data_IF_184984846285
#
_entry.id   IF_184984846285
#
_cell.length_a   1.000
_cell.length_b   1.000
_cell.length_c   1.000
_cell.angle_alpha   90.00
_cell.angle_beta   90.00
_cell.angle_gamma   90.00
#
_symmetry.space_group_name_H-M   'P 1'
#
loop_
_entity.id
_entity.type
_entity.pdbx_description
1 polymer ?
#
# COMPACT_ATOMS: atom_id res chain seq x y z
N UNK A 1 -8.20 -3.89 -2.12
CA UNK A 1 -7.32 -4.76 -2.46
C UNK A 1 -7.69 -6.05 -2.72
N UNK A 2 -6.90 -7.20 -3.09
CA UNK A 2 -7.20 -8.51 -3.40
C UNK A 2 -7.76 -9.35 -2.47
N UNK A 3 -8.94 -9.23 -2.29
CA UNK A 3 -9.54 -9.91 -1.10
C UNK A 3 -9.85 -11.14 -1.69
N UNK A 4 -9.10 -12.32 -1.19
CA UNK A 4 -9.70 -13.93 -1.16
C UNK A 4 -9.00 -14.41 -2.37
N UNK A 5 -7.78 -13.55 -2.71
CA UNK A 5 -7.08 -14.22 -4.02
C UNK A 5 -5.63 -14.25 -3.28
N UNK A 6 -5.20 -14.91 -3.77
CA UNK A 6 -3.90 -15.48 -3.30
C UNK A 6 -2.59 -15.01 -4.05
N UNK A 7 -1.95 -14.09 -3.72
CA UNK A 7 -0.72 -13.33 -4.12
C UNK A 7 0.84 -13.51 -3.82
N UNK A 8 1.38 -14.23 -4.67
CA UNK A 8 2.79 -14.53 -4.28
C UNK A 8 3.65 -13.50 -4.46
N UNK A 9 4.98 -12.96 -3.57
CA UNK A 9 5.71 -12.27 -4.23
C UNK A 9 5.23 -10.68 -4.07
N UNK A 10 4.32 -11.14 -3.13
CA UNK A 10 3.78 -9.62 -2.16
C UNK A 10 3.88 -9.28 -0.51
N UNK A 11 4.57 -9.67 0.00
CA UNK A 11 4.90 -10.49 1.20
C UNK A 11 5.85 -9.63 1.94
N UNK A 12 6.67 -9.16 0.80
CA UNK A 12 8.03 -8.53 1.28
C UNK A 12 7.71 -6.93 2.46
N UNK A 13 8.15 -6.92 3.32
CA UNK A 13 7.72 -5.79 4.42
C UNK A 13 9.01 -4.60 4.07
N UNK A 14 10.41 -4.95 3.49
CA UNK A 14 11.80 -4.36 3.26
C UNK A 14 11.95 -2.67 2.83
N UNK A 15 12.46 -1.99 2.64
CA UNK A 15 12.58 -1.05 2.11
C UNK A 15 12.89 -1.48 0.98
N UNK A 16 12.44 -0.67 -0.29
CA UNK A 16 13.09 -1.00 -1.70
C UNK A 16 12.18 -1.91 -2.35
N UNK A 17 11.13 -2.87 -1.35
CA UNK A 17 10.35 -3.92 -2.33
C UNK A 17 8.59 -4.02 -2.81
N UNK A 18 8.79 -2.11 -2.40
CA UNK A 18 7.23 -1.49 -2.59
C UNK A 18 6.85 -1.88 -4.31
N UNK A 19 8.19 -1.67 -5.25
CA UNK A 19 7.63 -2.21 -6.48
C UNK A 19 7.27 -3.43 -6.82
N UNK A 20 8.28 -4.13 -6.44
CA UNK A 20 7.67 -5.53 -6.54
C UNK A 20 6.75 -6.28 -6.26
N UNK A 21 6.40 -5.96 -4.97
CA UNK A 21 4.98 -6.43 -4.22
C UNK A 21 3.89 -5.54 -5.22
N UNK A 22 4.05 -3.93 -5.14
CA UNK A 22 2.91 -3.68 -6.37
C UNK A 22 2.61 -4.37 -7.44
N UNK A 23 4.01 -4.70 -8.21
CA UNK A 23 3.77 -5.57 -9.47
C UNK A 23 2.70 -6.82 -9.14
N UNK A 24 3.23 -7.64 -8.26
CA UNK A 24 3.09 -8.85 -7.85
C UNK A 24 1.46 -8.69 -7.88
N UNK A 25 1.23 -7.52 -6.96
CA UNK A 25 -1.08 -7.55 -6.54
C UNK A 25 -1.46 -7.07 -8.26
N UNK A 26 -0.76 -6.37 -8.96
CA UNK A 26 -1.32 -6.42 -10.49
C UNK A 26 -1.37 -7.46 -11.29
N UNK A 27 -0.68 -8.38 -10.75
CA UNK A 27 -0.74 -9.75 -11.52
C UNK A 27 -1.35 -10.38 -11.50
N UNK A 28 -1.75 -10.36 -9.93
CA UNK A 28 -2.57 -11.56 -9.01
C UNK A 28 -3.91 -11.70 -9.65
N UNK A 29 -4.60 -10.73 -10.91
CA UNK A 29 -5.83 -11.42 -10.95
C UNK A 29 -6.69 -10.99 -10.50
N UNK A 30 -6.71 -9.89 -9.50
CA UNK A 30 -7.81 -8.95 -8.70
C UNK A 30 -9.15 -8.54 -9.71
N UNK A 31 -9.41 -9.25 -9.67
CA UNK A 31 -11.11 -9.03 -10.18
C UNK A 31 -11.45 -8.39 -8.89
N UNK A 32 -12.11 -7.14 -9.02
CA UNK A 32 -13.18 -6.35 -7.94
C UNK A 32 -14.17 -7.24 -7.63
N UNK A 33 -14.04 -8.32 -6.53
CA UNK A 33 -15.59 -9.09 -6.33
C UNK A 33 -15.76 -8.19 -4.65
N UNK A 34 -16.89 -8.14 -4.78
CA UNK A 34 -17.76 -7.73 -3.45
C UNK A 34 -17.73 -6.25 -3.30
N UNK A 35 -19.10 -5.89 -3.34
CA UNK A 35 -20.22 -4.69 -2.70
C UNK A 35 -19.42 -3.14 -3.03
N UNK A 36 -18.51 -2.50 -3.18
CA UNK A 36 -18.07 -0.91 -2.91
C UNK A 36 -17.39 -0.95 -4.39
N UNK A 37 -17.86 0.01 -5.18
CA UNK A 37 -16.86 0.28 -6.51
C UNK A 37 -15.79 1.07 -6.58
N UNK A 38 -14.56 0.50 -6.89
CA UNK A 38 -13.34 1.36 -6.93
C UNK A 38 -12.24 0.75 -6.89
N UNK A 39 -11.00 1.26 -7.56
CA UNK A 39 -9.83 0.74 -7.91
C UNK A 39 -9.21 0.26 -6.71
N UNK A 40 -7.89 -1.15 -6.76
CA UNK A 40 -7.47 -1.74 -5.68
C UNK A 40 -6.67 -0.58 -5.56
N UNK A 41 -6.01 0.03 -4.12
CA UNK A 41 -4.93 0.90 -3.91
C UNK A 41 -3.32 0.58 -4.70
N UNK A 42 -3.28 -0.58 -5.05
CA UNK A 42 -1.89 -1.35 -5.69
C UNK A 42 -2.17 -0.48 -7.07
N UNK A 43 -3.39 -0.44 -8.24
CA UNK A 43 -3.81 0.40 -9.54
C UNK A 43 -4.18 1.67 -8.99
N UNK A 44 -4.40 2.28 -8.14
CA UNK A 44 -4.72 3.55 -7.67
C UNK A 44 -3.35 4.34 -8.04
N UNK A 45 -2.33 3.70 -6.88
CA UNK A 45 -0.81 3.60 -7.31
C UNK A 45 0.63 3.84 -8.31
N UNK A 46 -0.25 2.72 -8.89
CA UNK A 46 0.44 2.51 -10.45
C UNK A 46 0.15 3.44 -11.62
N UNK A 47 -1.33 3.72 -11.49
CA UNK A 47 -1.86 4.51 -12.56
C UNK A 47 -1.63 5.99 -12.25
N UNK A 48 -1.18 6.64 -11.16
CA UNK A 48 -0.87 7.52 -10.68
C UNK A 48 0.47 8.64 -11.50
N UNK A 49 -0.17 9.18 -12.09
CA UNK A 49 0.78 10.89 -12.71
C UNK A 49 0.90 11.56 -12.37
N UNK A 50 1.98 12.38 -11.57
CA UNK A 50 2.56 13.76 -11.50
C UNK A 50 3.78 13.96 -12.23
N UNK A 51 3.79 15.30 -12.86
CA UNK A 51 4.60 15.69 -13.09
C UNK A 51 5.91 15.35 -14.02
N UNK A 52 5.14 14.31 -15.29
CA UNK A 52 5.42 13.54 -15.97
C UNK A 52 5.89 12.41 -15.48
N UNK A 53 5.97 12.20 -14.50
CA UNK A 53 5.93 10.54 -13.33
C UNK A 53 5.18 9.65 -13.77
N UNK A 54 5.31 8.54 -13.78
CA UNK A 54 4.37 7.16 -14.25
C UNK A 54 5.19 5.73 -13.51
N UNK A 55 6.35 6.00 -13.09
CA UNK A 55 6.57 4.92 -12.37
C UNK A 55 6.11 5.14 -10.53
N UNK A 56 5.40 5.41 -10.82
CA UNK A 56 5.07 5.43 -9.03
C UNK A 56 4.24 4.09 -8.90
N UNK A 57 4.11 3.76 -7.55
CA UNK A 57 3.82 2.29 -7.13
C UNK A 57 3.61 2.60 -5.32
N UNK A 58 2.71 1.55 -4.56
CA UNK A 58 2.63 1.29 -3.52
C UNK A 58 3.86 0.81 -2.84
N UNK A 59 3.60 1.76 -1.70
CA UNK A 59 5.02 1.65 -0.87
C UNK A 59 4.98 0.18 -0.20
N UNK A 60 6.05 -0.32 0.27
CA UNK A 60 5.91 -1.27 1.31
C UNK A 60 5.59 -0.92 2.54
N UNK A 61 5.55 -1.67 3.58
CA UNK A 61 5.68 -1.80 5.19
C UNK A 61 6.78 -0.46 5.81
N UNK A 62 8.04 -1.19 5.14
CA UNK A 62 8.93 -0.31 5.68
C UNK A 62 8.90 1.09 5.04
N UNK A 63 8.57 1.08 3.83
CA UNK A 63 8.98 2.36 2.95
C UNK A 63 7.73 3.50 3.85
N UNK A 64 6.10 2.85 4.44
CA UNK A 64 6.10 3.53 5.11
C UNK A 64 6.10 3.79 6.32
N UNK A 65 6.53 2.61 6.78
CA UNK A 65 7.58 3.20 8.40
C UNK A 65 8.69 4.39 8.06
N UNK A 66 9.65 4.32 6.89
CA UNK A 66 10.21 5.78 6.94
C UNK A 66 9.65 7.30 6.68
N UNK A 67 8.22 7.20 5.75
CA UNK A 67 7.38 7.97 5.37
C UNK A 67 7.13 8.52 7.03
N UNK A 68 6.89 7.59 7.83
CA UNK A 68 5.97 7.82 8.88
C UNK A 68 7.24 8.66 9.64
N UNK A 69 8.44 8.31 9.93
CA UNK A 69 9.74 8.91 11.30
C UNK A 69 10.21 10.48 10.18
N UNK A 70 10.36 10.12 9.01
CA UNK A 70 10.59 11.25 8.35
C UNK A 70 10.06 12.17 7.93
N UNK A 71 8.90 11.97 7.55
CA UNK A 71 7.72 12.80 7.20
C UNK A 71 7.07 13.31 8.06
N UNK A 72 6.03 12.34 8.45
CA UNK A 72 4.94 12.89 9.13
C UNK A 72 4.95 13.01 10.54
N UNK A 73 5.81 12.39 11.28
CA UNK A 73 6.51 13.39 12.50
C UNK A 73 7.08 14.72 12.42
N UNK A 74 7.71 15.13 11.41
CA UNK A 74 8.34 16.15 11.14
C UNK A 74 7.40 17.11 10.53
N UNK A 75 5.97 17.05 10.01
CA UNK A 75 5.03 17.80 9.78
C UNK A 75 5.44 17.93 8.50
N UNK A 76 5.96 17.02 7.80
CA UNK A 76 6.38 17.44 5.66
C UNK A 76 4.98 16.47 5.40
N UNK A 77 4.71 17.04 4.07
CA UNK A 77 4.36 16.19 3.20
C UNK A 77 2.54 15.70 3.69
N UNK A 78 2.03 16.99 4.23
CA UNK A 78 0.49 17.02 4.50
C UNK A 78 -0.43 15.75 4.38
N UNK A 79 0.27 15.11 5.73
CA UNK A 79 -0.16 13.17 5.99
C UNK A 79 -1.42 13.77 6.48
N UNK A 80 -2.48 13.18 6.36
CA UNK A 80 -3.71 12.71 7.30
C UNK A 80 -3.25 11.86 8.64
N UNK A 81 -3.44 13.09 9.99
CA UNK A 81 -2.98 12.37 10.72
C UNK A 81 -3.70 11.11 11.74
N UNK A 82 -4.67 10.67 10.84
CA UNK A 82 -5.69 9.24 10.90
C UNK A 82 -6.25 8.59 10.40
N UNK A 83 -6.75 7.45 10.81
CA UNK A 83 -6.99 6.68 9.21
C UNK A 83 -5.80 5.65 9.21
N UNK A 84 -5.78 4.99 8.16
CA UNK A 84 -4.36 3.85 8.05
C UNK A 84 -3.70 3.74 6.57
N UNK A 85 -2.90 3.98 6.43
CA UNK A 85 -2.21 4.07 5.43
C UNK A 85 -1.43 2.86 4.73
N UNK A 86 -2.29 2.46 3.47
CA UNK A 86 -2.40 1.08 2.94
C UNK A 86 -0.50 0.88 2.41
N UNK A 87 -0.44 -0.54 2.42
CA UNK A 87 1.01 -0.68 2.06
C UNK A 87 0.69 -1.86 0.77
N UNK A 88 1.35 -2.18 0.40
CA UNK A 88 2.08 -3.13 -0.68
C UNK A 88 2.57 -4.68 0.08
N UNK A 89 2.51 -4.84 0.82
CA UNK A 89 3.19 -5.58 2.02
C UNK A 89 2.07 -6.42 2.41
N UNK A 90 1.79 -7.82 2.09
CA UNK A 90 0.59 -9.02 2.31
C UNK A 90 1.15 -9.36 3.91
N UNK A 91 0.32 -10.61 4.37
CA UNK A 91 0.04 -11.22 5.55
C UNK A 91 0.75 -12.88 4.79
N UNK A 92 1.75 -12.92 5.47
CA UNK A 92 2.33 -14.36 4.89
C UNK A 92 0.69 -15.42 5.41
N UNK A 93 0.84 -16.19 4.55
CA UNK A 93 -0.32 -17.28 4.76
C UNK A 93 -1.95 -16.79 4.86
N UNK A 94 -2.15 -15.54 3.83
CA UNK A 94 -3.44 -14.98 3.92
C UNK A 94 -3.74 -14.07 2.66
N UNK A 95 -5.01 -14.89 2.26
CA UNK A 95 -5.61 -13.84 0.97
C UNK A 95 -6.74 -13.16 1.41
N UNK A 96 -6.56 -12.74 2.77
CA UNK A 96 -7.45 -11.39 3.34
C UNK A 96 -6.71 -10.48 3.77
N UNK A 97 -5.87 -10.74 4.49
CA UNK A 97 -5.30 -9.64 5.21
C UNK A 97 -4.29 -8.80 4.54
N UNK A 98 -3.81 -7.30 4.33
CA UNK A 98 -2.58 -6.93 4.36
C UNK A 98 -2.05 -6.21 5.82
N UNK A 99 -0.91 -5.56 5.24
CA UNK A 99 -0.15 -4.76 6.14
C UNK A 99 -0.54 -3.24 5.86
N UNK A 100 -0.75 -2.28 6.75
CA UNK A 100 -1.10 -0.61 6.80
C UNK A 100 -0.35 0.04 8.06
N UNK A 101 -0.29 0.48 8.01
CA UNK A 101 0.47 1.97 8.98
C UNK A 101 -0.62 3.00 9.57
N UNK A 102 -0.61 3.15 10.72
CA UNK A 102 -1.37 4.47 11.49
C UNK A 102 -0.73 5.82 11.37
N UNK A 103 -1.04 6.51 10.40
CA UNK A 103 0.34 7.68 10.87
C UNK A 103 -0.52 8.37 11.60
N UNK A 104 -0.95 8.54 12.76
CA UNK A 104 -1.84 9.13 13.79
C UNK A 104 -0.58 8.21 15.32
N UNK A 105 0.23 6.90 15.10
CA UNK A 105 0.82 7.03 16.19
C UNK A 105 2.19 5.66 15.55
N UNK A 106 2.42 5.52 14.50
CA UNK A 106 3.04 4.76 13.73
C UNK A 106 2.85 3.10 13.69
N UNK A 107 1.72 2.78 14.34
CA UNK A 107 1.31 2.23 14.42
C UNK A 107 1.25 0.97 13.30
N UNK A 108 1.94 -0.32 13.39
CA UNK A 108 1.49 -1.58 12.55
C UNK A 108 0.49 -2.16 12.29
N UNK A 109 -0.63 -2.41 11.53
CA UNK A 109 -1.70 -3.29 11.43
C UNK A 109 -1.90 -3.83 10.55
N UNK A 110 -2.81 -5.12 10.41
CA UNK A 110 -3.07 -5.87 9.73
C UNK A 110 -4.58 -5.54 9.72
N UNK A 111 -5.08 -5.65 8.33
CA UNK A 111 -6.42 -4.65 7.74
C UNK A 111 -7.01 -6.06 6.58
N UNK A 112 -8.50 -6.38 6.48
CA UNK A 112 -8.95 -6.90 5.39
C UNK A 112 -8.62 -6.06 4.53
N UNK A 113 -8.17 -6.74 3.17
CA UNK A 113 -8.12 -6.44 1.54
C UNK A 113 -9.26 -5.36 1.13
N UNK A 114 -10.27 -6.12 1.71
CA UNK A 114 -11.28 -5.43 1.38
C UNK A 114 -11.93 -3.79 2.04
N UNK A 115 -11.17 -3.32 2.89
CA UNK A 115 -11.16 -1.88 3.86
C UNK A 115 -10.26 -0.90 2.90
N UNK A 116 -10.92 0.39 3.13
CA UNK A 116 -10.28 1.66 2.44
C UNK A 116 -9.20 1.99 3.50
N UNK A 117 -8.16 2.64 2.94
CA UNK A 117 -7.62 3.57 3.78
C UNK A 117 -7.06 4.75 2.32
N UNK A 118 -5.98 5.19 3.16
CA UNK A 118 -5.35 6.38 2.68
C UNK A 118 -4.12 5.83 1.56
N UNK A 119 -3.96 6.10 0.22
CA UNK A 119 -2.99 5.59 -0.64
C UNK A 119 -1.74 7.04 -0.62
N UNK A 120 -0.90 6.50 -0.76
CA UNK A 120 0.36 7.61 -0.81
C UNK A 120 1.58 6.88 -1.39
N UNK A 121 1.78 7.07 -3.00
CA UNK A 121 2.22 6.79 -3.88
C UNK A 121 3.80 7.03 -3.68
N UNK A 122 4.67 6.20 -4.07
CA UNK A 122 6.15 6.44 -4.15
C UNK A 122 6.65 6.14 -4.83
N UNK A 123 7.79 6.83 -4.99
CA UNK A 123 8.91 6.17 -6.74
C UNK A 123 10.13 6.05 -6.03
N UNK A 124 11.26 5.23 -6.69
CA UNK A 124 12.69 5.22 -6.28
C UNK A 124 13.27 5.83 -7.33
N UNK A 125 14.60 6.64 -7.12
CA UNK A 125 15.76 7.26 -7.80
C UNK A 125 17.20 6.68 -7.93
#
# INVERSE_FOLDING_TARGET
GCYTVEVAGAESQEVGSGKTNTNAILDGGCVQDYVYSGDIAARIAYDYTLNGFEDWYLPSLGELGLMYSELREKKIGDFAGYGRYISSSQQEESNIRSWAMRFSNGLEVLIYRNLHGHVRPVRSF
#
